data_IF_505424426970
#
_entry.id   IF_505424426970
#
_cell.length_a   1.000
_cell.length_b   1.000
_cell.length_c   1.000
_cell.angle_alpha   90.00
_cell.angle_beta   90.00
_cell.angle_gamma   90.00
#
_symmetry.space_group_name_H-M   'P 1'
#
loop_
_entity.id
_entity.type
_entity.pdbx_description
1 polymer ?
#
# COMPACT_ATOMS: atom_id res chain seq x y z
N UNK A 1 6.79 -40.27 -39.72
CA UNK A 1 6.25 -38.99 -39.69
C UNK A 1 7.72 -38.53 -38.31
N UNK A 2 8.13 -37.50 -39.00
CA UNK A 2 9.59 -36.82 -38.04
C UNK A 2 8.99 -36.00 -37.35
N UNK A 3 9.39 -35.99 -36.15
CA UNK A 3 9.12 -35.14 -34.93
C UNK A 3 9.66 -33.89 -34.93
N UNK A 4 8.47 -33.11 -35.18
CA UNK A 4 8.88 -31.80 -34.99
C UNK A 4 9.16 -31.31 -33.18
N UNK A 5 10.81 -31.33 -33.41
CA UNK A 5 11.57 -30.62 -32.45
C UNK A 5 11.04 -29.24 -32.32
N UNK A 6 10.54 -28.65 -31.80
CA UNK A 6 10.06 -27.49 -31.24
C UNK A 6 11.42 -26.76 -30.44
N UNK A 7 12.12 -25.79 -31.21
CA UNK A 7 13.19 -25.09 -30.08
C UNK A 7 12.86 -24.56 -29.40
N UNK A 8 12.26 -24.55 -27.65
CA UNK A 8 11.93 -24.27 -26.83
C UNK A 8 12.60 -23.03 -26.95
N UNK A 9 13.75 -21.83 -27.44
CA UNK A 9 14.35 -20.93 -27.25
C UNK A 9 14.09 -19.95 -28.19
N UNK A 10 12.99 -19.90 -28.43
CA UNK A 10 11.95 -18.78 -29.32
C UNK A 10 10.94 -18.31 -28.57
N UNK A 11 10.45 -18.57 -27.18
CA UNK A 11 9.96 -18.04 -27.01
C UNK A 11 9.34 -16.57 -26.58
N UNK A 12 8.72 -16.03 -27.34
CA UNK A 12 8.73 -14.36 -27.30
C UNK A 12 8.25 -13.79 -25.58
N UNK A 13 9.50 -12.90 -25.46
CA UNK A 13 8.85 -12.94 -23.83
C UNK A 13 7.84 -11.87 -23.78
N UNK A 14 7.04 -12.15 -22.65
CA UNK A 14 5.83 -11.87 -22.29
C UNK A 14 5.85 -9.88 -22.10
N UNK A 15 4.41 -9.32 -22.48
CA UNK A 15 4.97 -7.73 -22.45
C UNK A 15 5.36 -7.59 -21.28
N UNK A 16 4.86 -8.43 -20.17
CA UNK A 16 5.73 -8.01 -18.17
C UNK A 16 6.99 -8.27 -18.49
N UNK A 17 7.75 -9.45 -18.99
CA UNK A 17 9.11 -9.47 -18.95
C UNK A 17 9.85 -8.85 -19.97
N UNK A 18 9.05 -8.16 -20.97
CA UNK A 18 10.05 -7.46 -21.73
C UNK A 18 9.63 -5.66 -21.03
N UNK A 19 8.28 -5.30 -20.01
CA UNK A 19 8.40 -4.46 -19.31
C UNK A 19 9.71 -4.25 -18.06
N UNK A 20 10.06 -5.32 -17.84
CA UNK A 20 11.32 -5.96 -16.70
C UNK A 20 12.80 -5.49 -17.25
N UNK A 21 12.82 -5.59 -18.98
CA UNK A 21 13.86 -5.15 -19.40
C UNK A 21 14.05 -3.98 -19.32
N UNK A 22 13.34 -2.93 -19.14
CA UNK A 22 13.38 -1.64 -18.99
C UNK A 22 13.94 -1.09 -17.67
N UNK A 23 14.30 -1.80 -16.35
CA UNK A 23 14.27 -1.57 -14.67
C UNK A 23 15.86 -1.91 -14.64
N UNK A 24 16.32 -1.45 -13.67
CA UNK A 24 17.61 -1.96 -13.62
C UNK A 24 16.77 -3.25 -12.08
N UNK A 25 17.05 -4.75 -12.83
CA UNK A 25 17.24 -5.32 -11.98
C UNK A 25 18.28 -6.41 -11.30
N UNK A 26 19.24 -5.67 -11.40
CA UNK A 26 20.27 -6.18 -10.94
C UNK A 26 20.83 -5.56 -9.31
N UNK A 27 19.82 -6.11 -8.15
CA UNK A 27 19.80 -5.76 -7.01
C UNK A 27 20.56 -7.49 -6.26
N UNK A 28 21.27 -6.95 -5.24
CA UNK A 28 21.19 -7.86 -4.60
C UNK A 28 21.40 -7.18 -3.08
N UNK A 29 20.52 -7.92 -2.08
CA UNK A 29 19.84 -8.20 -0.93
C UNK A 29 20.27 -7.42 0.14
N UNK A 30 21.68 -8.03 0.24
CA UNK A 30 22.38 -6.93 1.08
C UNK A 30 23.22 -6.10 1.03
N UNK A 31 23.25 -5.36 -0.47
CA UNK A 31 23.68 -4.05 -0.82
C UNK A 31 22.68 -3.17 -0.66
N UNK A 32 21.38 -3.53 -0.74
CA UNK A 32 19.60 -2.53 -0.60
C UNK A 32 19.68 -2.51 0.59
N UNK A 33 19.95 -3.68 1.63
CA UNK A 33 19.26 -3.39 3.00
C UNK A 33 20.88 -2.77 3.49
N UNK A 34 22.30 -2.63 3.03
CA UNK A 34 23.05 -1.40 3.68
C UNK A 34 22.96 -0.07 3.16
N UNK A 35 22.58 -0.03 1.99
CA UNK A 35 22.21 1.07 1.52
C UNK A 35 20.36 2.17 1.92
N UNK A 36 19.50 1.17 2.14
CA UNK A 36 18.30 2.13 2.82
C UNK A 36 18.78 2.53 4.45
N UNK A 37 19.44 1.63 5.45
CA UNK A 37 20.26 1.49 6.89
C UNK A 37 21.40 2.81 6.90
N UNK A 38 21.76 2.94 5.63
CA UNK A 38 22.62 4.26 5.51
C UNK A 38 22.16 5.48 5.16
N UNK A 39 20.85 5.12 4.42
CA UNK A 39 20.15 6.43 3.64
C UNK A 39 19.07 7.39 5.47
N UNK A 40 18.88 6.17 6.00
CA UNK A 40 18.13 6.51 6.94
C UNK A 40 18.84 7.40 8.04
N UNK A 41 20.23 6.49 8.20
CA UNK A 41 21.07 6.66 9.24
C UNK A 41 21.83 8.45 9.03
N UNK A 42 21.54 9.07 7.47
CA UNK A 42 22.12 10.05 7.75
C UNK A 42 20.92 10.86 7.40
N UNK A 43 19.79 10.39 6.98
CA UNK A 43 19.17 11.62 7.06
C UNK A 43 17.95 11.65 8.04
N UNK A 44 17.46 11.05 8.90
CA UNK A 44 16.58 10.64 9.48
C UNK A 44 16.07 12.14 11.00
N UNK A 45 17.14 12.60 11.20
CA UNK A 45 17.61 13.45 11.68
C UNK A 45 16.71 14.90 11.30
N UNK A 46 16.89 14.81 10.15
CA UNK A 46 16.40 16.21 9.13
C UNK A 46 14.77 16.07 9.53
N UNK A 47 13.92 14.77 9.96
CA UNK A 47 12.36 14.46 9.52
C UNK A 47 11.97 14.48 10.98
N UNK A 48 12.58 13.92 11.92
CA UNK A 48 12.10 14.31 13.64
C UNK A 48 11.73 15.89 13.54
N UNK A 49 10.88 16.56 12.98
CA UNK A 49 10.13 18.05 13.67
C UNK A 49 8.46 17.30 13.82
N UNK A 50 8.06 18.64 14.34
CA UNK A 50 6.62 18.69 14.63
C UNK A 50 5.74 18.59 13.34
N UNK A 51 6.46 19.10 12.02
CA UNK A 51 5.79 19.88 10.87
C UNK A 51 5.45 17.91 10.45
N UNK A 52 6.42 17.36 10.73
CA UNK A 52 6.68 16.07 9.81
C UNK A 52 5.77 15.34 10.75
N UNK A 53 5.57 14.91 11.65
CA UNK A 53 4.28 14.25 12.48
C UNK A 53 3.18 14.61 11.72
N UNK A 54 2.90 16.09 11.42
CA UNK A 54 1.55 16.11 11.27
C UNK A 54 1.35 15.48 9.75
N UNK A 55 2.59 15.69 8.93
CA UNK A 55 2.67 15.52 7.95
C UNK A 55 2.35 13.71 7.60
N UNK A 56 3.12 13.06 8.79
CA UNK A 56 2.66 11.54 8.82
C UNK A 56 1.28 11.31 9.53
N UNK A 57 0.65 12.10 10.44
CA UNK A 57 -0.51 11.93 10.71
C UNK A 57 -1.83 12.26 9.45
N UNK A 58 -1.37 12.85 8.65
CA UNK A 58 -2.18 13.17 7.44
C UNK A 58 -2.04 12.03 6.40
N UNK A 59 -0.47 11.27 6.52
CA UNK A 59 -0.84 10.37 5.91
C UNK A 59 -1.59 9.11 5.98
N UNK A 60 -1.52 8.49 7.23
CA UNK A 60 -2.45 7.91 7.75
C UNK A 60 -3.93 7.18 7.74
N UNK A 61 -3.24 6.04 7.15
CA UNK A 61 -4.96 4.71 7.47
C UNK A 61 -5.04 4.12 8.41
N UNK A 62 -5.97 4.49 9.05
CA UNK A 62 -6.80 4.01 10.60
C UNK A 62 -7.19 2.52 10.02
N UNK A 63 -6.61 1.14 10.31
CA UNK A 63 -6.72 0.73 9.55
C UNK A 63 -7.68 -0.69 10.94
N UNK A 64 -9.02 -1.39 11.11
CA UNK A 64 -9.34 -2.19 11.20
C UNK A 64 -9.71 -3.41 10.65
N UNK A 65 -8.51 -4.76 10.71
CA UNK A 65 -9.37 -6.00 9.85
C UNK A 65 -8.88 -7.06 10.94
N UNK A 66 -9.38 -7.01 12.09
CA UNK A 66 -9.73 -8.15 12.80
C UNK A 66 -10.84 -8.89 12.43
N UNK A 67 -11.05 -10.60 12.67
CA UNK A 67 -12.00 -11.43 12.66
C UNK A 67 -12.96 -11.05 13.53
N UNK A 68 -12.91 -9.63 14.87
CA UNK A 68 -13.87 -9.74 15.73
C UNK A 68 -14.30 -8.50 15.22
N UNK A 69 -14.45 -7.72 14.35
CA UNK A 69 -14.83 -6.47 13.57
C UNK A 69 -16.27 -6.58 13.54
N UNK A 70 -17.30 -5.80 14.29
CA UNK A 70 -18.43 -5.45 13.58
C UNK A 70 -18.97 -4.28 13.73
N UNK A 71 -20.11 -4.81 13.09
CA UNK A 71 -20.71 -2.73 12.79
C UNK A 71 -20.79 -2.04 13.71
N UNK A 72 -20.65 -2.58 14.84
CA UNK A 72 -20.82 -1.92 16.25
C UNK A 72 -19.31 -1.47 16.56
N UNK A 73 -18.19 -2.04 16.40
CA UNK A 73 -16.63 -2.02 16.69
C UNK A 73 -16.11 -0.57 15.72
N UNK A 74 -16.95 -1.00 14.06
CA UNK A 74 -16.57 -0.14 13.76
C UNK A 74 -16.98 1.03 13.50
N UNK A 75 -18.27 1.22 13.65
CA UNK A 75 -18.73 2.74 13.55
C UNK A 75 -18.21 3.43 15.03
N UNK A 76 -17.77 2.65 15.90
CA UNK A 76 -17.35 3.21 17.27
C UNK A 76 -16.11 3.81 17.57
N UNK A 77 -15.26 3.41 16.02
CA UNK A 77 -14.08 3.65 15.44
C UNK A 77 -14.40 4.87 14.75
N UNK A 78 -15.29 5.09 13.50
CA UNK A 78 -15.54 5.83 13.00
C UNK A 78 -15.98 7.24 13.73
N UNK A 79 -16.91 7.19 14.35
CA UNK A 79 -17.26 8.12 15.74
C UNK A 79 -16.04 8.97 16.12
N UNK A 80 -15.34 8.25 16.74
CA UNK A 80 -13.77 8.41 17.20
C UNK A 80 -13.14 9.51 16.42
N UNK A 81 -13.53 9.15 15.08
CA UNK A 81 -12.08 9.55 13.95
C UNK A 81 -13.21 10.99 13.98
N UNK A 82 -14.32 11.22 13.63
CA UNK A 82 -15.39 12.37 13.77
C UNK A 82 -14.65 13.13 15.26
N UNK A 83 -15.18 12.82 16.50
CA UNK A 83 -15.11 13.73 17.73
C UNK A 83 -13.60 13.88 17.38
N UNK A 84 -12.63 13.49 17.41
CA UNK A 84 -11.12 14.10 16.92
C UNK A 84 -10.71 14.93 15.87
N UNK A 85 -11.15 15.09 15.56
CA UNK A 85 -11.82 16.23 13.66
C UNK A 85 -12.62 17.49 14.24
N UNK A 86 -13.54 16.77 15.29
CA UNK A 86 -13.80 18.06 15.69
C UNK A 86 -13.29 18.69 17.05
N UNK A 87 -12.39 18.35 17.74
CA UNK A 87 -11.82 18.15 18.98
C UNK A 87 -9.85 18.79 18.26
N UNK A 88 -10.11 18.28 17.40
CA UNK A 88 -8.64 19.23 16.52
C UNK A 88 -8.40 19.50 15.76
N UNK A 89 -9.28 20.90 15.37
CA UNK A 89 -9.41 21.36 13.86
C UNK A 89 -8.19 21.79 13.69
N UNK A 90 -7.45 22.20 14.34
CA UNK A 90 -5.32 22.91 14.00
C UNK A 90 -4.74 21.46 13.45
N UNK A 91 -5.09 20.65 13.54
CA UNK A 91 -4.46 19.18 12.97
C UNK A 91 -5.52 18.74 11.88
N UNK A 92 -4.48 18.21 10.77
CA UNK A 92 -4.71 17.46 9.36
C UNK A 92 -5.49 16.18 9.47
N UNK A 93 -6.49 16.26 9.50
CA UNK A 93 -7.02 15.04 8.86
C UNK A 93 -6.19 13.14 8.83
N UNK A 94 -6.64 12.63 9.34
CA UNK A 94 -6.48 10.96 8.43
C UNK A 94 -6.42 10.76 7.20
N UNK A 95 -5.54 9.99 6.57
CA UNK A 95 -5.83 9.44 5.07
C UNK A 95 -7.23 8.81 4.58
N UNK A 96 -7.43 7.73 5.56
CA UNK A 96 -8.51 7.03 5.56
C UNK A 96 -9.03 6.41 7.11
N UNK A 97 -10.52 5.62 6.79
CA UNK A 97 -10.49 4.70 7.74
C UNK A 97 -10.38 3.12 7.20
N UNK A 98 -9.62 2.25 7.39
CA UNK A 98 -9.58 1.23 6.52
C UNK A 98 -9.74 -0.16 6.97
N UNK A 99 -11.43 -0.72 6.19
CA UNK A 99 -12.01 -2.10 7.21
C UNK A 99 -12.24 -2.63 5.76
N UNK A 100 -12.75 -4.17 6.24
CA UNK A 100 -13.50 -5.33 5.27
C UNK A 100 -14.52 -4.45 4.17
N UNK A 101 -14.69 -4.86 3.41
CA UNK A 101 -15.98 -4.28 2.24
C UNK A 101 -16.87 -4.46 2.82
N UNK A 102 -17.54 -5.34 3.77
CA UNK A 102 -19.24 -5.38 4.17
C UNK A 102 -19.29 -4.26 5.54
N UNK A 103 -18.32 -4.19 5.65
CA UNK A 103 -18.03 -2.44 6.86
C UNK A 103 -18.46 -0.91 5.62
N UNK A 104 -18.03 -1.25 4.65
CA UNK A 104 -18.02 0.33 4.03
C UNK A 104 -19.15 1.23 4.04
N UNK A 105 -20.11 0.56 3.87
CA UNK A 105 -21.73 1.31 4.27
C UNK A 105 -21.66 1.95 5.33
N UNK A 106 -21.52 1.16 6.75
CA UNK A 106 -21.62 1.48 8.01
C UNK A 106 -20.44 3.51 7.95
N UNK A 107 -19.32 2.71 7.58
CA UNK A 107 -18.21 4.04 7.76
C UNK A 107 -18.84 5.06 6.70
N UNK A 108 -19.00 4.77 5.69
CA UNK A 108 -19.58 5.74 4.47
C UNK A 108 -20.77 6.95 5.09
N UNK A 109 -21.71 5.99 5.39
CA UNK A 109 -22.66 6.96 6.36
C UNK A 109 -23.12 7.19 7.67
N UNK A 110 -21.75 7.14 8.30
CA UNK A 110 -21.36 7.78 9.53
C UNK A 110 -20.23 8.52 9.53
N UNK A 111 -19.44 8.69 8.86
CA UNK A 111 -17.96 9.77 8.96
C UNK A 111 -18.38 10.85 8.28
N UNK A 112 -18.00 11.68 9.28
CA UNK A 112 -18.62 13.12 9.23
C UNK A 112 -16.94 14.07 9.15
N UNK A 113 -16.00 13.14 9.51
CA UNK A 113 -14.66 14.15 9.48
C UNK A 113 -13.83 14.11 8.22
N UNK A 114 -14.49 15.74 7.36
CA UNK A 114 -13.58 16.10 6.07
C UNK A 114 -12.26 16.15 6.01
N UNK A 115 -12.21 15.40 4.57
CA UNK A 115 -11.17 15.09 3.88
C UNK A 115 -10.55 13.39 3.96
N UNK A 116 -11.20 12.60 5.21
CA UNK A 116 -11.18 11.49 5.38
C UNK A 116 -12.14 10.41 4.83
N UNK A 117 -11.39 9.08 3.96
CA UNK A 117 -11.68 8.26 3.02
C UNK A 117 -12.43 7.23 3.66
N UNK A 118 -12.79 6.63 3.23
CA UNK A 118 -13.28 4.77 3.49
C UNK A 118 -12.66 4.07 2.40
N UNK A 119 -11.65 3.57 2.69
CA UNK A 119 -10.90 2.53 1.95
C UNK A 119 -11.31 1.22 2.83
N UNK A 120 -11.29 0.38 1.83
CA UNK A 120 -11.98 -1.15 1.89
C UNK A 120 -10.76 -2.64 1.48
N UNK A 121 -10.24 -3.53 2.02
CA UNK A 121 -9.61 -4.64 1.44
C UNK A 121 -10.45 -5.03 0.88
N UNK A 122 -10.17 -5.69 -0.95
CA UNK A 122 -11.16 -6.61 -1.92
C UNK A 122 -10.51 -7.50 -2.56
N UNK A 123 -10.91 -8.47 -3.13
CA UNK A 123 -10.25 -9.33 -3.97
C UNK A 123 -9.51 -10.64 -3.22
N UNK A 124 -10.66 -10.64 -2.18
CA UNK A 124 -10.19 -11.93 -1.35
C UNK A 124 -8.93 -11.75 -0.74
N UNK A 125 -9.10 -10.50 0.14
CA UNK A 125 -7.75 -10.34 1.56
C UNK A 125 -8.04 -11.25 2.10
N UNK A 126 -6.76 -11.99 2.73
CA UNK A 126 -5.50 -11.41 2.82
C UNK A 126 -5.00 -12.20 1.79
N UNK A 127 -5.75 -13.50 0.86
CA UNK A 127 -4.75 -14.67 0.48
C UNK A 127 -4.51 -14.24 -0.84
N UNK A 128 -5.75 -13.65 -1.55
CA UNK A 128 -6.07 -13.11 -2.84
C UNK A 128 -6.65 -15.39 -3.83
N UNK A 129 -6.71 -16.25 -2.97
CA UNK A 129 -6.78 -17.44 -3.63
C UNK A 129 -8.33 -17.65 -3.20
N UNK A 130 -9.04 -16.67 -4.68
CA UNK A 130 -10.52 -17.06 -5.01
C UNK A 130 -10.66 -16.96 -6.65
N UNK A 131 -11.93 -17.26 -7.13
CA UNK A 131 -12.01 -16.91 -8.31
C UNK A 131 -12.11 -15.05 -8.67
N UNK A 132 -11.77 -14.95 -9.80
CA UNK A 132 -11.86 -13.49 -10.86
C UNK A 132 -13.16 -12.68 -10.63
N UNK A 133 -14.09 -13.67 -10.70
CA UNK A 133 -15.39 -13.17 -10.82
C UNK A 133 -16.08 -12.64 -8.91
N UNK A 134 -15.59 -13.85 -8.13
CA UNK A 134 -15.97 -12.91 -7.15
C UNK A 134 -14.97 -11.63 -5.88
N UNK A 135 -13.08 -11.74 -6.64
CA UNK A 135 -13.02 -11.12 -6.38
C UNK A 135 -13.32 -9.39 -7.27
N UNK A 136 -13.68 -9.14 -8.01
CA UNK A 136 -14.60 -8.02 -9.21
C UNK A 136 -15.83 -7.98 -8.57
N UNK A 137 -16.68 -8.89 -8.31
CA UNK A 137 -17.77 -8.42 -7.35
C UNK A 137 -17.75 -7.97 -6.52
N UNK A 138 -16.88 -8.64 -5.11
CA UNK A 138 -16.77 -7.80 -3.77
C UNK A 138 -16.35 -6.13 -4.15
N UNK A 139 -15.44 -6.54 -5.09
CA UNK A 139 -14.91 -4.76 -4.98
C UNK A 139 -16.19 -4.08 -5.87
N UNK A 140 -16.46 -4.17 -6.58
CA UNK A 140 -17.67 -4.09 -7.23
C UNK A 140 -18.97 -3.00 -6.12
N UNK A 141 -19.24 -4.26 -4.87
CA UNK A 141 -20.11 -4.33 -3.80
C UNK A 141 -19.45 -3.11 -2.92
N UNK A 142 -17.86 -3.00 -2.83
CA UNK A 142 -17.30 -2.31 -2.01
C UNK A 142 -17.80 -0.60 -2.42
N UNK A 143 -17.23 -0.51 -3.58
CA UNK A 143 -17.46 0.43 -4.53
C UNK A 143 -19.11 1.30 -3.73
N UNK A 144 -19.80 0.16 -4.50
CA UNK A 144 -21.29 0.67 -4.07
C UNK A 144 -21.82 1.09 -2.98
N UNK A 145 -21.31 0.17 -1.81
CA UNK A 145 -21.36 0.83 -0.40
C UNK A 145 -20.42 2.40 0.20
N UNK A 146 -20.10 2.57 -0.62
CA UNK A 146 -19.08 4.10 -0.64
C UNK A 146 -17.27 3.79 -0.03
N UNK A 147 -17.11 2.96 -0.84
CA UNK A 147 -15.61 2.71 -0.67
C UNK A 147 -14.83 3.99 -1.85
N UNK A 148 -13.70 4.57 -1.20
CA UNK A 148 -12.95 5.83 -1.89
C UNK A 148 -12.81 5.24 -2.29
N UNK A 149 -11.54 4.04 -2.34
CA UNK A 149 -10.53 3.54 -2.48
C UNK A 149 -10.38 1.67 -1.84
N UNK A 150 -9.70 1.26 -2.81
CA UNK A 150 -9.34 -0.40 -3.30
C UNK A 150 -8.11 -0.76 -2.75
N UNK A 151 -8.10 -1.66 -1.92
CA UNK A 151 -6.51 -2.41 -1.17
C UNK A 151 -6.74 -4.03 -2.04
N UNK A 152 -6.47 -4.50 -2.98
CA UNK A 152 -6.42 -5.83 -3.35
C UNK A 152 -4.94 -6.33 -2.92
N UNK A 153 -5.16 -7.58 -2.83
CA UNK A 153 -3.71 -8.30 -2.66
C UNK A 153 -3.30 -9.28 -4.17
N UNK A 154 -1.78 -8.70 -4.45
CA UNK A 154 -1.12 -9.76 -5.73
C UNK A 154 -1.28 -11.03 -5.67
N UNK A 155 -1.87 -11.88 -6.61
CA UNK A 155 -2.16 -13.24 -6.79
C UNK A 155 -0.04 -13.85 -6.18
N UNK A 156 0.32 -14.00 -5.11
CA UNK A 156 1.66 -14.67 -5.02
C UNK A 156 1.63 -15.39 -5.47
N UNK A 157 1.08 -16.73 -5.20
CA UNK A 157 1.26 -17.92 -6.29
C UNK A 157 1.65 -17.90 -7.40
N UNK A 158 1.01 -17.37 -8.14
CA UNK A 158 0.74 -17.64 -10.10
C UNK A 158 1.96 -16.25 -10.08
N UNK A 159 2.17 -14.98 -9.07
CA UNK A 159 3.42 -14.62 -9.31
C UNK A 159 4.78 -15.12 -9.29
N UNK A 160 5.04 -16.07 -7.99
CA UNK A 160 6.27 -16.68 -8.18
C UNK A 160 6.23 -17.82 -8.92
N UNK A 161 5.49 -18.76 -9.66
CA UNK A 161 5.58 -19.55 -10.93
C UNK A 161 5.58 -19.11 -11.73
N UNK A 162 5.65 -17.58 -12.03
CA UNK A 162 6.12 -17.06 -13.02
C UNK A 162 4.97 -16.61 -14.11
N UNK A 163 3.66 -17.08 -13.37
CA UNK A 163 2.39 -16.94 -14.41
C UNK A 163 2.50 -15.42 -14.28
N UNK A 164 3.11 -14.13 -14.63
CA UNK A 164 2.79 -12.76 -14.85
C UNK A 164 1.45 -12.21 -15.30
N UNK A 165 0.80 -13.19 -16.61
CA UNK A 165 -0.25 -12.64 -17.20
C UNK A 165 -1.45 -12.90 -16.64
N UNK A 166 -1.62 -13.88 -15.61
CA UNK A 166 -2.74 -14.39 -14.87
C UNK A 166 -2.61 -13.08 -13.74
N UNK A 167 -1.35 -12.64 -13.03
CA UNK A 167 -1.47 -11.31 -12.07
C UNK A 167 -1.76 -10.44 -12.49
N UNK A 168 -2.01 -10.10 -13.96
CA UNK A 168 -1.39 -8.87 -14.52
C UNK A 168 -3.59 -8.14 -14.50
N UNK A 169 -3.67 -9.60 -15.22
CA UNK A 169 -5.10 -9.76 -15.66
C UNK A 169 -6.29 -9.50 -14.43
N UNK A 170 -5.47 -10.35 -13.69
CA UNK A 170 -6.66 -10.10 -12.19
C UNK A 170 -6.59 -8.60 -11.46
N UNK A 171 -4.97 -7.87 -11.92
CA UNK A 171 -5.58 -6.40 -11.44
C UNK A 171 -6.19 -5.91 -12.64
N UNK A 172 -5.77 -5.53 -13.52
CA UNK A 172 -6.40 -5.16 -14.73
C UNK A 172 -8.27 -5.32 -14.54
N UNK A 173 -8.59 -6.12 -14.34
CA UNK A 173 -9.97 -6.61 -14.22
C UNK A 173 -10.54 -5.75 -12.62
N UNK A 174 -9.63 -6.38 -11.36
CA UNK A 174 -10.36 -5.45 -10.40
C UNK A 174 -9.99 -4.39 -10.56
N UNK A 175 -9.23 -3.31 -11.15
CA UNK A 175 -8.96 -1.96 -11.05
C UNK A 175 -10.37 -1.30 -12.34
N UNK A 176 -10.92 -2.05 -12.99
CA UNK A 176 -12.24 -1.71 -13.85
C UNK A 176 -13.05 -1.95 -12.82
N UNK A 177 -12.98 -2.41 -11.90
CA UNK A 177 -14.48 -2.88 -10.27
C UNK A 177 -14.60 -1.64 -9.96
N UNK A 178 -13.21 -1.15 -9.65
CA UNK A 178 -12.88 -0.17 -9.00
C UNK A 178 -13.79 1.18 -9.42
N UNK A 179 -13.86 1.50 -10.84
CA UNK A 179 -14.04 2.40 -11.69
C UNK A 179 -12.74 3.81 -11.49
N UNK A 180 -13.72 4.92 -11.17
CA UNK A 180 -12.78 5.98 -11.13
C UNK A 180 -11.91 6.12 -9.65
N UNK A 181 -12.00 4.70 -8.72
CA UNK A 181 -11.99 5.02 -7.15
C UNK A 181 -9.76 4.91 -7.30
N UNK A 182 -9.26 5.11 -6.84
CA UNK A 182 -7.32 4.27 -6.39
C UNK A 182 -7.71 2.93 -5.84
N UNK A 183 -6.93 1.78 -7.03
CA UNK A 183 -6.79 0.95 -6.65
C UNK A 183 -5.56 0.61 -6.21
N UNK A 184 -5.01 0.33 -4.55
CA UNK A 184 -3.82 0.02 -3.96
C UNK A 184 -3.60 -1.28 -3.88
N UNK A 185 -2.38 -1.89 -4.86
CA UNK A 185 -2.19 -3.69 -4.72
C UNK A 185 -0.94 -3.74 -3.87
N UNK A 186 -1.27 -4.58 -3.31
CA UNK A 186 -0.31 -5.20 -1.88
C UNK A 186 0.31 -6.30 -2.64
N UNK A 187 1.57 -6.01 -2.48
CA UNK A 187 2.97 -6.72 -3.18
C UNK A 187 3.10 -8.08 -2.29
N UNK A 188 2.74 -8.00 -1.07
CA UNK A 188 3.11 -8.97 0.23
C UNK A 188 4.56 -9.17 -0.02
N UNK A 189 4.75 -8.10 0.10
CA UNK A 189 6.67 -8.07 0.62
C UNK A 189 7.23 -9.59 0.86
N UNK A 190 6.62 -9.44 2.74
CA UNK A 190 7.11 -10.43 3.15
C UNK A 190 7.38 -12.21 2.29
N UNK A 191 6.21 -12.70 1.70
CA UNK A 191 5.99 -13.59 0.67
C UNK A 191 7.21 -13.87 -0.78
N UNK A 192 7.48 -12.38 -1.33
CA UNK A 192 8.52 -12.59 -2.30
C UNK A 192 9.95 -12.31 -2.01
N UNK A 193 9.99 -11.93 -0.60
CA UNK A 193 11.18 -12.43 0.18
C UNK A 193 12.79 -11.38 -0.43
N UNK A 194 12.86 -11.38 -1.86
CA UNK A 194 13.86 -10.93 -2.64
C UNK A 194 13.55 -9.43 -2.97
N UNK A 195 14.59 -8.36 -3.22
CA UNK A 195 14.52 -7.75 -3.83
C UNK A 195 14.09 -7.48 -5.37
N UNK A 196 14.60 -8.66 -6.11
CA UNK A 196 14.17 -8.58 -7.02
C UNK A 196 12.77 -9.04 -7.46
N UNK A 197 12.30 -10.07 -6.63
CA UNK A 197 10.65 -10.49 -6.70
C UNK A 197 9.84 -9.43 -6.64
N UNK A 198 10.20 -8.62 -5.35
CA UNK A 198 9.59 -7.26 -4.69
C UNK A 198 9.31 -6.15 -5.88
N UNK A 199 10.70 -6.04 -6.68
CA UNK A 199 10.65 -5.15 -7.69
C UNK A 199 10.40 -5.32 -8.81
N UNK A 200 10.27 -6.54 -9.36
CA UNK A 200 9.50 -7.56 -10.67
C UNK A 200 7.75 -6.88 -10.36
N UNK A 201 7.55 -7.59 -8.87
CA UNK A 201 5.95 -7.36 -8.05
C UNK A 201 5.60 -5.69 -8.52
N UNK A 202 6.48 -4.87 -8.15
CA UNK A 202 6.18 -3.60 -8.41
C UNK A 202 5.66 -2.96 -9.81
N UNK A 203 6.46 -3.63 -10.73
CA UNK A 203 6.83 -3.13 -11.95
C UNK A 203 5.51 -4.02 -12.37
N UNK A 204 4.77 -4.71 -12.48
CA UNK A 204 4.22 -5.96 -12.77
C UNK A 204 2.50 -5.20 -12.23
N UNK A 205 2.70 -4.92 -11.00
CA UNK A 205 1.67 -4.29 -10.85
C UNK A 205 1.05 -2.58 -11.38
N UNK A 206 2.19 -2.10 -11.63
CA UNK A 206 2.04 -0.55 -11.89
C UNK A 206 1.81 -0.38 -13.17
N UNK A 207 2.59 -1.83 -14.24
CA UNK A 207 1.81 -1.85 -15.42
C UNK A 207 0.35 -1.96 -15.64
N UNK A 208 0.45 -2.77 -14.61
CA UNK A 208 -1.57 -3.30 -14.88
C UNK A 208 -2.36 -2.40 -14.49
N UNK A 209 -2.30 -1.19 -13.90
CA UNK A 209 -3.17 -0.03 -13.50
C UNK A 209 -3.22 0.31 -11.91
N UNK A 210 -2.01 -0.31 -11.02
CA UNK A 210 -2.06 0.14 -9.70
C UNK A 210 -1.65 1.81 -9.43
N UNK A 211 -3.09 2.41 -8.99
CA UNK A 211 -2.54 4.11 -8.31
C UNK A 211 -1.32 3.76 -7.86
N UNK A 212 -1.29 2.67 -6.39
CA UNK A 212 -0.43 2.47 -5.35
C UNK A 212 -0.04 1.14 -5.61
N UNK A 213 1.40 1.39 -5.15
CA UNK A 213 1.79 -0.25 -4.74
C UNK A 213 1.51 0.15 -2.79
N UNK A 214 1.63 -1.19 -2.36
CA UNK A 214 1.47 -1.23 -1.13
C UNK A 214 2.40 -2.41 -0.69
N UNK A 215 2.95 -2.56 0.66
CA UNK A 215 3.89 -3.51 1.52
C UNK A 215 3.64 -4.79 1.73
N UNK A 216 2.03 -4.50 2.41
CA UNK A 216 1.73 -6.09 2.94
C UNK A 216 0.66 -5.81 3.46
N UNK A 217 -0.12 -6.98 3.76
CA UNK A 217 -1.95 -7.46 4.25
C UNK A 217 -1.26 -6.91 5.84
N UNK A 218 -0.26 -7.47 6.26
CA UNK A 218 -0.20 -7.20 8.13
C UNK A 218 -0.70 -8.88 8.18
N UNK A 219 -0.81 -9.84 7.81
CA UNK A 219 -1.21 -11.01 8.40
C UNK A 219 -0.36 -12.18 8.37
N UNK A 220 0.72 -11.64 7.50
CA UNK A 220 1.93 -12.87 7.60
C UNK A 220 2.75 -12.33 8.65
N UNK A 221 3.93 -13.15 8.68
CA UNK A 221 4.65 -12.86 9.98
C UNK A 221 5.98 -11.58 9.63
N UNK A 222 6.68 -11.09 8.33
CA UNK A 222 7.32 -10.41 7.65
C UNK A 222 5.79 -9.48 6.74
N UNK A 223 6.09 -8.22 7.55
CA UNK A 223 5.44 -6.93 6.67
C UNK A 223 5.81 -6.08 6.46
N UNK A 224 5.88 -4.88 6.28
CA UNK A 224 6.74 -3.71 5.82
C UNK A 224 8.32 -3.67 6.38
N UNK A 225 8.83 -3.61 5.59
CA UNK A 225 10.56 -3.26 6.23
C UNK A 225 11.27 -2.53 5.19
N UNK A 226 12.13 -1.69 5.50
CA UNK A 226 12.67 -0.42 5.08
C UNK A 226 13.44 -0.66 3.63
N UNK A 227 13.70 -2.07 3.29
CA UNK A 227 14.37 -2.88 2.11
C UNK A 227 13.61 -2.93 1.46
N UNK A 228 12.15 -3.21 1.69
CA UNK A 228 10.84 -3.68 1.09
C UNK A 228 10.53 -1.91 0.04
N UNK A 229 10.49 -1.01 1.22
CA UNK A 229 10.32 0.46 1.15
C UNK A 229 11.27 1.19 -0.03
N UNK A 230 12.10 0.60 0.71
CA UNK A 230 13.56 1.33 -0.40
C UNK A 230 13.32 1.07 -2.29
N UNK A 231 12.92 -0.64 -2.18
CA UNK A 231 13.28 -0.91 -3.49
C UNK A 231 11.82 -0.75 -4.24
N UNK A 232 10.58 -0.63 -3.70
CA UNK A 232 9.49 -0.06 -3.65
C UNK A 232 9.52 1.07 -4.45
N UNK A 233 10.36 2.30 -3.93
CA UNK A 233 10.07 3.40 -3.75
C UNK A 233 11.24 3.90 -5.31
N UNK A 234 12.33 3.27 -5.23
CA UNK A 234 13.37 2.93 -6.65
C UNK A 234 12.37 2.58 -7.44
N UNK A 235 11.52 1.29 -7.92
CA UNK A 235 10.98 1.09 -8.92
C UNK A 235 9.66 1.94 -9.21
N UNK A 236 8.99 2.62 -8.23
CA UNK A 236 8.42 4.06 -8.45
C UNK A 236 8.62 5.08 -9.43
N UNK A 237 9.86 5.36 -9.02
CA UNK A 237 11.00 6.66 -9.20
C UNK A 237 11.39 6.04 -11.13
N UNK A 238 11.65 5.24 -11.31
CA UNK A 238 11.63 4.72 -12.53
C UNK A 238 10.91 4.81 -13.65
N UNK A 239 9.70 4.29 -12.64
CA UNK A 239 8.27 4.10 -13.54
C UNK A 239 8.16 5.35 -14.08
N UNK A 240 8.22 6.24 -12.79
CA UNK A 240 7.84 7.55 -13.18
C UNK A 240 8.81 8.29 -14.16
N UNK A 241 10.16 8.10 -13.93
CA UNK A 241 10.99 8.79 -15.01
C UNK A 241 10.90 8.34 -16.53
N UNK A 242 10.05 7.02 -16.30
CA UNK A 242 9.50 6.24 -17.97
C UNK A 242 8.62 6.86 -18.42
N UNK A 243 7.50 6.91 -18.09
CA UNK A 243 6.11 7.34 -18.15
C UNK A 243 5.74 8.63 -18.02
N UNK A 244 6.42 9.24 -17.09
CA UNK A 244 5.38 10.56 -16.32
C UNK A 244 4.55 10.62 -15.37
N UNK A 245 3.78 8.86 -15.10
CA UNK A 245 3.05 8.65 -14.47
C UNK A 245 3.16 8.58 -12.92
N UNK A 246 2.33 9.25 -12.26
CA UNK A 246 2.53 8.92 -10.48
C UNK A 246 1.60 8.08 -10.22
N UNK A 247 2.50 7.15 -9.19
CA UNK A 247 2.19 5.99 -8.33
C UNK A 247 2.90 6.07 -7.32
N UNK A 248 1.45 5.80 -6.03
CA UNK A 248 1.59 6.48 -4.63
C UNK A 248 2.23 5.11 -4.06
N UNK A 249 2.70 5.49 -2.61
CA UNK A 249 3.52 3.80 -2.14
C UNK A 249 2.68 3.95 -0.79
N UNK A 250 2.65 2.87 -0.28
CA UNK A 250 1.74 2.32 1.17
C UNK A 250 2.65 1.58 1.93
N UNK A 251 3.45 2.01 2.71
CA UNK A 251 3.76 1.21 3.81
C UNK A 251 2.36 0.63 4.81
N UNK A 252 2.95 -0.70 4.76
CA UNK A 252 1.35 -1.29 6.12
C UNK A 252 2.08 -2.40 6.65
N UNK A 253 1.48 -2.74 7.94
CA UNK A 253 1.92 -3.71 8.45
C UNK A 253 3.57 -3.54 9.66
N UNK A 254 3.48 -3.68 10.90
CA UNK A 254 4.28 -3.99 11.77
C UNK A 254 4.91 -2.54 11.78
N UNK A 255 4.54 -1.08 11.57
CA UNK A 255 4.94 -0.07 12.06
C UNK A 255 4.47 0.48 12.99
N UNK A 256 4.79 0.17 14.45
CA UNK A 256 4.73 0.21 15.34
C UNK A 256 4.91 1.69 16.29
N UNK A 257 5.44 2.74 15.66
CA UNK A 257 6.21 3.77 16.94
C UNK A 257 6.62 4.67 15.92
N UNK A 258 6.41 5.99 16.33
CA UNK A 258 6.63 7.27 15.31
C UNK A 258 7.76 7.10 15.22
N UNK A 259 9.25 7.13 15.66
CA UNK A 259 10.18 6.35 15.38
C UNK A 259 10.55 5.27 13.59
N UNK A 260 9.50 4.44 14.05
CA UNK A 260 9.58 3.39 12.77
C UNK A 260 8.96 4.20 11.71
N UNK A 261 7.88 5.35 11.73
CA UNK A 261 7.28 5.83 10.71
C UNK A 261 8.07 7.28 9.97
N UNK A 262 9.10 8.14 10.58
CA UNK A 262 10.11 8.60 10.12
C UNK A 262 11.33 7.87 9.54
N UNK A 263 11.37 6.69 9.89
CA UNK A 263 12.27 6.01 8.90
C UNK A 263 11.45 5.69 7.48
N UNK A 264 10.01 4.89 7.22
CA UNK A 264 9.67 5.27 6.43
C UNK A 264 9.93 6.60 5.31
N UNK A 265 9.11 7.54 5.94
CA UNK A 265 9.13 8.90 6.11
C UNK A 265 10.55 9.66 5.29
N UNK A 266 11.74 9.36 5.79
CA UNK A 266 12.57 9.63 5.14
C UNK A 266 13.23 8.48 4.07
N UNK A 267 12.98 7.45 3.95
CA UNK A 267 12.96 6.41 2.36
C UNK A 267 12.18 7.24 1.54
N UNK A 268 10.63 7.54 1.65
CA UNK A 268 9.99 8.10 1.07
C UNK A 268 10.34 9.41 0.37
N UNK A 269 11.03 10.39 1.06
CA UNK A 269 11.19 11.40 1.09
C UNK A 269 12.74 11.64 0.09
N UNK A 270 13.75 10.80 0.67
CA UNK A 270 15.48 10.79 -0.05
C UNK A 270 15.02 10.52 -1.45
N UNK A 271 14.22 9.57 -1.55
CA UNK A 271 14.05 9.16 -2.96
C UNK A 271 13.30 9.17 -3.79
N UNK A 272 11.85 9.71 -3.26
CA UNK A 272 10.93 10.00 -4.34
C UNK A 272 10.36 12.15 -4.27
N UNK A 273 10.93 12.38 -3.29
CA UNK A 273 11.31 14.01 -3.34
C UNK A 273 9.86 14.67 -2.34
N UNK A 274 10.34 15.89 -1.99
CA UNK A 274 8.54 16.38 -1.60
C UNK A 274 7.45 15.99 -2.27
N UNK A 275 7.12 16.18 -3.59
CA UNK A 275 5.98 16.33 -3.90
C UNK A 275 5.36 14.57 -3.57
N UNK A 276 5.76 13.84 -3.32
CA UNK A 276 5.61 12.51 -2.33
C UNK A 276 4.94 12.44 -1.14
N UNK A 277 5.43 13.79 -0.50
CA UNK A 277 4.79 13.84 0.77
C UNK A 277 3.52 14.02 1.05
N UNK A 278 2.18 13.25 0.75
CA UNK A 278 0.95 13.90 0.25
C UNK A 278 -0.24 12.66 0.68
N UNK A 279 -1.21 12.89 0.90
CA UNK A 279 -2.30 12.15 1.01
C UNK A 279 -2.36 10.93 -0.14
N UNK A 280 -2.47 12.23 -1.58
CA UNK A 280 -2.27 11.12 -2.51
C UNK A 280 -1.33 10.20 -2.97
N UNK A 281 -0.38 10.38 -2.68
CA UNK A 281 0.81 9.55 -2.98
C UNK A 281 1.17 9.08 -1.87
N UNK A 282 1.83 9.45 -0.55
CA UNK A 282 2.48 8.51 0.52
C UNK A 282 1.26 8.12 1.55
N UNK A 283 1.58 6.58 2.20
CA UNK A 283 -0.12 5.84 2.80
C UNK A 283 1.29 5.31 3.73
N UNK A 284 0.57 5.83 5.23
CA UNK A 284 0.86 4.38 6.30
C UNK A 284 -0.42 3.65 6.80
N UNK A 285 -0.29 2.35 6.43
CA UNK A 285 -1.63 1.80 7.04
C UNK A 285 -1.28 0.73 8.29
N UNK A 286 -1.46 1.30 9.52
CA UNK A 286 -1.73 0.80 10.82
C UNK A 286 -2.90 1.45 11.63
N UNK A 287 -2.72 0.60 12.89
CA UNK A 287 -4.14 0.54 14.05
C UNK A 287 -3.82 1.20 15.23
N UNK A 288 -2.30 1.39 15.30
CA UNK A 288 -2.40 2.06 16.68
C UNK A 288 -1.26 3.59 16.52
N UNK A 289 -0.11 3.64 15.81
CA UNK A 289 0.74 4.83 15.20
C UNK A 289 -0.23 6.05 15.13
N UNK A 290 -1.37 6.14 15.05
CA UNK A 290 -1.91 7.41 15.08
C UNK A 290 -2.02 7.75 16.22
N UNK A 291 -2.60 6.90 17.61
CA UNK A 291 -2.56 7.44 19.07
C UNK A 291 -1.01 7.73 19.51
N UNK A 292 -0.02 7.69 18.67
CA UNK A 292 1.47 8.07 19.06
C UNK A 292 2.02 9.21 18.43
N UNK A 293 0.98 9.40 17.33
CA UNK A 293 1.46 10.57 16.54
C UNK A 293 0.66 11.64 17.31
N UNK A 294 -0.43 11.35 17.24
CA UNK A 294 -1.48 12.15 18.28
C UNK A 294 -0.21 13.31 19.95
N UNK A 295 -0.15 11.92 20.35
CA UNK A 295 0.89 12.09 21.44
C UNK A 295 2.20 12.60 21.67
N UNK A 296 2.57 12.55 20.58
CA UNK A 296 4.05 13.09 20.15
C UNK A 296 3.92 14.78 19.79
N UNK A 297 2.58 15.05 19.09
CA UNK A 297 2.23 16.28 18.32
C UNK A 297 1.72 17.06 19.46
N UNK A 298 0.92 16.29 20.67
CA UNK A 298 0.46 17.09 21.44
C UNK A 298 1.39 17.22 22.78
N UNK A 299 2.69 16.34 23.26
CA UNK A 299 3.27 16.38 23.85
C UNK A 299 2.26 15.79 24.96
N UNK A 300 1.60 15.04 24.83
CA UNK A 300 0.87 14.19 25.82
C UNK A 300 0.03 13.18 26.09
N UNK A 301 -0.08 12.12 26.49
CA UNK A 301 -0.66 10.60 26.54
C UNK A 301 -2.18 10.55 26.21
N UNK A 302 -2.15 10.95 24.79
CA UNK A 302 -3.57 10.96 23.85
C UNK A 302 -4.35 9.60 23.31
N UNK A 303 -5.47 9.11 23.58
CA UNK A 303 -5.53 8.17 22.43
C UNK A 303 -7.05 8.30 21.55
N UNK A 304 -7.16 8.82 21.12
CA UNK A 304 -8.51 9.63 20.47
C UNK A 304 -8.99 8.36 19.94
N UNK A 305 -8.14 7.34 19.04
CA UNK A 305 -8.56 6.11 18.03
C UNK A 305 -8.50 4.91 19.04
#
# INVERSE_FOLDING_TARGET
MPELHINRNDAQKSKYEQAFDKFNLHLDDAQVSAQVHKLVADNRSKYNTPEVLKQLLSTVELTTLKVTDSEESVLQLTERVNDFSDAHPDLPPLATICVYPNFAKIVSESLEADGVKVACVVGGFPSSQTFIEIKTAETALAVHDGADECDCVLNVGAFLSGDYETCADEIEEIKAACADNPLKVILETGALKSAINIKRAAILAMYAGADFIKTSTGKIEVAATLEAAYVMCTAIKEYYDLTGTFIGFKAAGGIKTTAEAIDFYTVVREILGEDYIKQGLFRIGTSRLANLLVSDILGEDAKPF
#
